data_IF_419899892501
#
_entry.id   IF_419899892501
#
_cell.length_a   1.000
_cell.length_b   1.000
_cell.length_c   1.000
_cell.angle_alpha   90.00
_cell.angle_beta   90.00
_cell.angle_gamma   90.00
#
_symmetry.space_group_name_H-M   'P 1'
#
loop_
_entity.id
_entity.type
_entity.pdbx_description
1 polymer ?
#
# COMPACT_ATOMS: atom_id res chain seq x y z
N UNK A 1 9.84 8.53 34.63
CA UNK A 1 10.05 7.08 34.99
C UNK A 1 9.60 6.09 34.27
N UNK A 2 8.17 6.13 33.85
CA UNK A 2 7.18 5.53 33.46
C UNK A 2 7.43 4.77 32.31
N UNK A 3 7.94 5.07 31.19
CA UNK A 3 8.22 4.52 29.83
C UNK A 3 9.05 3.13 30.00
N UNK A 4 10.55 3.05 30.39
CA UNK A 4 11.21 2.07 30.79
C UNK A 4 11.11 0.89 31.61
N UNK A 5 10.00 1.17 32.41
CA UNK A 5 9.21 -0.30 32.62
C UNK A 5 8.25 -0.97 32.08
N UNK A 6 7.44 -0.06 31.48
CA UNK A 6 6.49 -0.58 30.08
C UNK A 6 7.51 -1.28 28.87
N UNK A 7 8.26 -0.99 28.73
CA UNK A 7 9.59 -1.15 27.32
C UNK A 7 10.28 -3.10 27.88
N UNK A 8 10.35 -3.04 29.10
CA UNK A 8 10.77 -4.44 29.53
C UNK A 8 9.95 -4.81 29.22
N UNK A 9 8.93 -4.54 30.04
CA UNK A 9 7.55 -6.18 30.17
C UNK A 9 7.24 -6.25 28.62
N UNK A 10 6.82 -5.23 27.71
CA UNK A 10 6.89 -5.34 26.12
C UNK A 10 8.07 -6.75 25.83
N UNK A 11 8.98 -6.25 25.69
CA UNK A 11 10.39 -6.83 25.09
C UNK A 11 10.48 -8.21 25.66
N UNK A 12 9.89 -8.46 27.14
CA UNK A 12 9.82 -9.92 27.85
C UNK A 12 8.87 -10.63 26.99
N UNK A 13 7.56 -10.10 27.07
CA UNK A 13 6.60 -10.69 26.08
C UNK A 13 7.10 -11.11 24.52
N UNK A 14 7.52 -10.24 24.18
CA UNK A 14 8.26 -10.22 22.55
C UNK A 14 9.11 -11.07 22.48
N UNK A 15 10.11 -11.83 23.34
CA UNK A 15 10.75 -12.93 23.51
C UNK A 15 10.15 -13.90 23.01
N UNK A 16 8.62 -14.58 23.81
CA UNK A 16 8.11 -15.73 24.10
C UNK A 16 7.53 -15.62 23.11
N UNK A 17 6.47 -14.62 21.90
CA UNK A 17 5.66 -14.77 21.43
C UNK A 17 6.07 -14.36 20.03
N UNK A 18 7.33 -13.62 19.47
CA UNK A 18 7.77 -13.17 18.39
C UNK A 18 7.07 -11.73 18.02
N UNK A 19 6.06 -10.99 19.23
CA UNK A 19 5.23 -10.16 19.01
C UNK A 19 5.59 -8.91 19.47
N UNK A 20 5.88 -7.68 19.03
CA UNK A 20 6.13 -6.49 19.66
C UNK A 20 4.99 -5.39 19.13
N UNK A 21 4.46 -4.83 20.22
CA UNK A 21 3.54 -3.77 20.26
C UNK A 21 4.09 -2.82 21.35
N UNK A 22 4.47 -1.21 20.90
CA UNK A 22 4.11 -0.35 21.54
C UNK A 22 3.95 0.82 20.63
N UNK A 23 2.44 0.89 20.82
CA UNK A 23 1.76 2.49 20.35
C UNK A 23 1.09 3.40 21.20
N UNK A 24 1.22 4.56 20.73
CA UNK A 24 0.63 5.70 21.69
C UNK A 24 1.51 6.13 22.97
N UNK A 25 2.67 5.97 22.28
CA UNK A 25 3.95 5.97 23.78
C UNK A 25 4.27 7.08 23.86
N UNK A 26 4.33 8.01 22.55
CA UNK A 26 4.69 9.17 21.99
C UNK A 26 6.63 8.50 22.18
N UNK A 27 6.58 8.02 21.16
CA UNK A 27 8.24 7.68 21.13
C UNK A 27 8.65 8.17 19.94
N UNK A 28 9.67 9.46 20.16
CA UNK A 28 10.24 10.05 19.13
C UNK A 28 11.17 9.65 18.29
N UNK A 29 11.79 8.29 18.62
CA UNK A 29 13.23 7.24 18.31
C UNK A 29 12.40 6.27 18.07
N UNK A 30 13.30 5.37 17.32
CA UNK A 30 13.03 3.68 16.96
C UNK A 30 13.90 3.10 18.36
N UNK A 31 13.03 2.76 19.03
CA UNK A 31 13.89 1.70 20.15
C UNK A 31 15.41 1.04 20.02
N UNK A 32 16.27 1.29 20.22
CA UNK A 32 17.45 0.70 19.87
C UNK A 32 17.50 -0.79 20.32
N UNK A 33 16.97 -1.15 21.94
CA UNK A 33 16.80 -2.34 22.50
C UNK A 33 16.20 -3.33 21.69
N UNK A 34 15.24 -3.57 20.70
CA UNK A 34 14.51 -4.30 20.02
C UNK A 34 15.66 -4.98 19.21
N UNK A 35 16.54 -4.89 18.49
CA UNK A 35 17.83 -5.36 18.56
C UNK A 35 17.92 -6.66 19.18
N UNK A 36 17.97 -6.86 20.20
CA UNK A 36 18.10 -8.23 20.70
C UNK A 36 16.70 -9.38 20.58
N UNK A 37 15.70 -8.73 20.25
CA UNK A 37 14.57 -9.52 19.24
C UNK A 37 14.63 -9.50 18.01
N UNK A 38 15.48 -9.39 17.57
CA UNK A 38 16.46 -9.44 15.66
C UNK A 38 16.17 -10.81 15.11
N UNK A 39 16.70 -11.81 16.41
CA UNK A 39 16.05 -13.66 15.73
C UNK A 39 14.80 -14.03 16.09
N UNK A 40 13.74 -13.05 16.70
CA UNK A 40 12.47 -13.88 16.35
C UNK A 40 11.36 -13.35 16.62
N UNK A 41 12.01 -12.00 16.22
CA UNK A 41 10.33 -10.87 16.19
C UNK A 41 10.06 -11.55 14.52
N UNK A 42 8.52 -11.29 14.38
CA UNK A 42 7.62 -11.56 13.28
C UNK A 42 6.55 -10.65 13.23
N UNK A 43 6.21 -9.82 14.15
CA UNK A 43 5.49 -8.65 14.29
C UNK A 43 5.74 -7.65 15.27
N UNK A 44 6.28 -6.33 14.13
CA UNK A 44 6.25 -4.69 14.77
C UNK A 44 5.32 -4.14 15.06
N UNK A 45 4.76 -3.21 15.86
CA UNK A 45 4.22 -2.47 15.57
C UNK A 45 4.60 -1.22 16.36
N UNK A 46 4.97 -0.20 16.15
CA UNK A 46 5.10 0.84 16.45
C UNK A 46 4.28 2.25 16.17
N UNK A 47 3.08 2.03 15.84
CA UNK A 47 1.96 2.87 14.96
C UNK A 47 1.59 3.94 16.36
N UNK A 48 1.48 5.13 15.51
CA UNK A 48 0.33 6.09 16.55
C UNK A 48 1.62 6.76 17.66
N UNK A 49 2.57 6.96 17.01
CA UNK A 49 4.13 7.60 18.11
C UNK A 49 4.55 8.62 17.22
N UNK A 50 5.69 9.22 17.27
CA UNK A 50 6.67 10.53 16.69
C UNK A 50 7.31 10.05 15.69
N UNK A 51 7.57 8.86 15.61
CA UNK A 51 8.63 8.52 15.01
C UNK A 51 9.20 9.38 13.62
N UNK A 52 10.20 9.67 13.01
CA UNK A 52 10.98 10.72 12.24
C UNK A 52 11.59 9.71 10.98
N UNK A 53 12.16 8.80 11.58
CA UNK A 53 12.81 7.90 10.58
C UNK A 53 12.66 6.51 11.31
N UNK A 54 13.04 5.53 10.27
CA UNK A 54 13.36 4.62 10.57
C UNK A 54 14.88 3.95 10.39
N UNK A 55 15.79 3.44 11.31
CA UNK A 55 16.77 3.34 11.13
C UNK A 55 17.24 1.87 10.46
N UNK A 56 18.77 2.22 10.01
CA UNK A 56 19.07 1.25 9.16
C UNK A 56 18.81 -0.34 9.99
N UNK A 57 18.75 0.00 11.02
CA UNK A 57 19.17 -1.14 12.15
C UNK A 57 18.17 -2.22 11.39
N UNK A 58 16.90 -1.27 11.39
CA UNK A 58 15.78 -2.52 10.75
C UNK A 58 15.59 -3.73 9.96
N UNK A 59 16.93 -3.24 8.89
CA UNK A 59 17.28 -4.63 8.42
C UNK A 59 17.80 -5.77 9.05
N UNK A 60 17.88 -5.79 10.38
CA UNK A 60 18.74 -7.10 11.10
C UNK A 60 17.43 -7.89 11.24
N UNK A 61 16.14 -7.28 11.15
CA UNK A 61 14.85 -8.22 11.77
C UNK A 61 13.97 -9.20 10.41
N UNK A 62 15.05 -10.42 10.33
CA UNK A 62 15.08 -11.09 8.91
C UNK A 62 13.70 -12.11 9.28
N UNK A 63 13.34 -12.08 10.47
CA UNK A 63 12.25 -12.95 10.59
C UNK A 63 11.00 -12.36 10.55
N UNK A 64 10.79 -10.81 10.46
CA UNK A 64 9.53 -9.78 10.75
C UNK A 64 9.08 -10.07 9.30
N UNK A 65 8.01 -10.75 9.67
CA UNK A 65 6.44 -10.83 8.92
C UNK A 65 5.58 -9.71 8.81
N UNK A 66 5.48 -9.19 9.34
CA UNK A 66 4.48 -7.70 9.59
C UNK A 66 5.40 -6.48 10.69
N UNK A 67 5.27 -5.63 9.26
CA UNK A 67 5.49 -4.16 10.38
C UNK A 67 4.82 -3.06 9.93
N UNK A 68 4.03 -2.71 11.21
CA UNK A 68 3.25 -1.56 11.35
C UNK A 68 3.83 -0.14 11.77
N UNK A 69 3.65 0.92 11.00
CA UNK A 69 4.43 2.58 11.62
C UNK A 69 3.48 3.50 11.35
N UNK A 70 2.47 3.08 11.37
CA UNK A 70 0.83 3.97 11.08
C UNK A 70 1.00 5.00 11.48
N UNK A 71 0.48 6.50 11.90
CA UNK A 71 0.43 7.29 12.53
C UNK A 71 1.74 7.54 13.11
N UNK A 72 2.91 7.95 12.36
CA UNK A 72 3.93 8.48 12.82
C UNK A 72 4.26 10.11 11.88
N UNK A 73 5.71 10.20 11.80
CA UNK A 73 6.45 11.19 11.52
C UNK A 73 7.14 11.06 10.27
N UNK A 74 7.38 9.87 9.42
CA UNK A 74 8.61 9.17 9.00
C UNK A 74 8.33 10.27 7.41
N UNK A 75 9.55 10.40 7.30
CA UNK A 75 9.50 11.22 5.80
C UNK A 75 10.56 10.34 4.70
N UNK A 76 11.02 9.39 4.73
CA UNK A 76 11.49 8.17 4.25
C UNK A 76 11.78 6.47 4.66
N UNK A 77 11.96 5.80 3.95
CA UNK A 77 12.04 4.35 4.15
C UNK A 77 13.16 4.39 4.17
N UNK A 78 14.07 3.73 4.57
CA UNK A 78 15.70 3.54 4.17
C UNK A 78 15.98 1.94 3.57
N UNK A 79 16.90 1.94 2.68
CA UNK A 79 17.02 0.90 1.69
C UNK A 79 17.20 -0.42 2.39
N UNK A 80 18.07 -0.75 3.47
CA UNK A 80 18.11 -1.57 4.52
C UNK A 80 16.36 -2.71 4.86
N UNK A 81 15.18 -1.65 4.81
CA UNK A 81 14.25 -2.83 4.71
C UNK A 81 14.28 -3.28 3.59
N UNK A 82 14.91 -3.88 2.60
CA UNK A 82 14.69 -4.46 1.22
C UNK A 82 15.08 -5.86 2.25
N UNK A 83 16.23 -5.90 3.38
CA UNK A 83 16.59 -6.60 3.93
C UNK A 83 15.53 -7.89 4.63
N UNK A 84 14.15 -7.14 4.86
CA UNK A 84 12.66 -7.93 5.57
C UNK A 84 12.36 -9.25 4.65
N UNK A 85 13.13 -9.81 3.69
CA UNK A 85 12.82 -10.96 2.84
C UNK A 85 11.38 -11.60 2.93
N UNK A 86 11.24 -11.72 4.48
CA UNK A 86 10.12 -12.97 4.91
C UNK A 86 8.75 -11.66 4.77
N UNK A 87 8.99 -10.14 4.76
CA UNK A 87 7.98 -9.46 5.08
C UNK A 87 6.75 -9.47 4.30
N UNK A 88 5.74 -10.01 4.56
CA UNK A 88 4.02 -9.75 4.13
C UNK A 88 3.22 -8.70 4.06
N UNK A 89 3.41 -7.73 5.42
CA UNK A 89 2.44 -6.94 5.60
C UNK A 89 3.70 -5.53 5.53
N UNK A 90 3.02 -4.46 5.32
CA UNK A 90 3.73 -3.33 5.36
C UNK A 90 2.54 -2.32 5.75
N UNK A 91 2.55 -1.36 6.78
CA UNK A 91 1.60 -0.36 6.91
C UNK A 91 2.28 0.91 7.35
N UNK A 92 2.51 1.48 6.95
CA UNK A 92 2.73 3.10 6.68
C UNK A 92 1.83 4.46 6.49
N UNK A 93 0.91 4.13 6.90
CA UNK A 93 -0.70 4.97 6.75
C UNK A 93 -0.25 6.28 7.50
N UNK A 94 -0.56 7.59 7.42
CA UNK A 94 -0.84 8.86 8.04
C UNK A 94 1.07 9.08 8.06
N UNK A 95 1.18 9.20 7.64
CA UNK A 95 3.14 9.70 7.54
C UNK A 95 3.00 10.91 6.67
N UNK A 96 4.51 11.03 6.34
CA UNK A 96 5.16 12.26 5.45
C UNK A 96 5.83 11.37 4.10
N UNK A 97 5.77 10.18 3.89
CA UNK A 97 6.77 9.86 2.79
C UNK A 97 6.12 9.83 1.47
N UNK A 98 7.60 11.02 0.95
CA UNK A 98 7.43 11.37 -0.55
C UNK A 98 7.56 10.67 -1.89
N UNK A 99 8.34 9.26 -1.41
CA UNK A 99 8.80 8.35 -2.26
C UNK A 99 9.56 6.90 -1.56
N UNK A 100 9.47 5.96 -1.82
CA UNK A 100 10.15 4.59 -1.75
C UNK A 100 11.17 4.51 -2.48
N UNK A 101 11.65 3.56 -1.83
CA UNK A 101 13.53 3.10 -2.45
C UNK A 101 13.70 2.06 -3.01
N UNK A 102 13.88 1.79 -4.42
CA UNK A 102 13.84 1.25 -5.43
C UNK A 102 13.97 -0.53 -4.83
N UNK A 103 15.17 -0.47 -3.66
CA UNK A 103 15.43 -2.01 -2.92
C UNK A 103 14.46 -2.23 -2.54
N UNK A 104 13.17 -2.11 -2.28
CA UNK A 104 11.62 -2.69 -2.11
C UNK A 104 11.29 -3.43 -2.63
N UNK A 105 11.90 -3.30 -4.10
CA UNK A 105 11.58 -4.49 -5.35
C UNK A 105 11.85 -5.88 -5.14
N UNK A 106 12.83 -5.89 -3.81
CA UNK A 106 13.58 -7.10 -3.46
C UNK A 106 12.24 -8.01 -2.48
N UNK A 107 11.05 -7.15 -1.80
CA UNK A 107 9.99 -8.15 -0.78
C UNK A 107 9.62 -8.92 -1.47
N UNK A 108 10.09 -9.98 -1.84
CA UNK A 108 9.12 -10.90 -2.46
C UNK A 108 8.18 -11.72 -2.01
N UNK A 109 7.96 -11.47 -0.87
CA UNK A 109 6.73 -11.95 0.09
C UNK A 109 5.80 -11.29 0.59
N UNK A 110 5.91 -9.72 -0.23
CA UNK A 110 4.99 -8.82 0.28
C UNK A 110 3.81 -9.69 -0.13
N UNK A 111 2.55 -9.16 0.82
CA UNK A 111 1.28 -9.41 -0.16
C UNK A 111 0.33 -8.01 0.24
N UNK A 112 0.40 -7.11 1.32
CA UNK A 112 -0.38 -6.12 1.65
C UNK A 112 0.51 -4.96 1.37
N UNK A 113 0.23 -3.81 1.02
CA UNK A 113 1.22 -2.29 1.29
C UNK A 113 -0.12 -1.31 1.41
N UNK A 114 0.17 -0.76 2.97
CA UNK A 114 -0.66 0.42 3.31
C UNK A 114 0.04 1.73 2.98
N UNK A 115 0.05 2.58 2.51
CA UNK A 115 0.54 4.03 2.54
C UNK A 115 -0.15 4.92 2.28
N UNK A 116 -1.79 4.91 2.81
CA UNK A 116 -2.48 6.14 2.67
C UNK A 116 -2.41 7.25 3.61
N UNK A 117 -3.39 8.68 3.13
CA UNK A 117 -2.29 9.39 3.48
C UNK A 117 -1.06 9.78 3.82
N UNK A 118 -0.38 10.21 2.68
CA UNK A 118 0.95 9.90 3.03
C UNK A 118 1.39 11.09 1.60
N UNK A 119 2.25 12.09 1.55
CA UNK A 119 3.22 12.96 0.16
C UNK A 119 3.97 12.13 -0.85
N UNK A 120 3.07 10.91 -1.77
CA UNK A 120 3.72 10.57 -2.64
C UNK A 120 3.39 11.16 -3.82
N UNK A 121 4.08 11.45 -4.83
CA UNK A 121 4.13 12.11 -5.97
C UNK A 121 3.77 11.57 -7.15
N UNK A 122 4.69 10.41 -6.83
CA UNK A 122 4.81 9.45 -8.32
C UNK A 122 4.01 7.81 -7.92
N UNK A 123 3.47 7.51 -8.80
CA UNK A 123 2.96 5.90 -8.70
C UNK A 123 4.26 4.83 -8.28
N UNK A 124 4.73 4.01 -7.79
CA UNK A 124 5.48 3.58 -6.84
C UNK A 124 5.40 2.19 -7.33
N UNK A 125 6.54 2.08 -9.04
CA UNK A 125 6.62 1.35 -9.78
C UNK A 125 7.76 0.22 -9.39
N UNK A 126 8.08 0.13 -7.92
CA UNK A 126 9.27 -0.68 -7.19
C UNK A 126 8.17 -1.77 -7.30
N UNK A 127 7.17 -2.17 -6.93
CA UNK A 127 6.05 -3.00 -6.85
C UNK A 127 5.75 -3.68 -8.07
N UNK A 128 6.20 -3.62 -8.87
CA UNK A 128 5.57 -3.99 -10.12
C UNK A 128 5.75 -5.61 -10.45
N UNK A 129 7.20 -6.02 -9.63
CA UNK A 129 7.49 -7.62 -10.00
C UNK A 129 7.45 -8.30 -8.61
N UNK A 130 6.56 -7.65 -7.61
CA UNK A 130 5.95 -8.81 -6.68
C UNK A 130 4.80 -9.62 -6.98
N UNK A 131 4.80 -10.77 -7.00
CA UNK A 131 4.05 -11.52 -7.69
C UNK A 131 3.36 -11.78 -6.73
N UNK A 132 3.65 -12.07 -5.02
CA UNK A 132 2.84 -12.15 -4.46
C UNK A 132 2.01 -10.66 -3.38
N UNK A 133 2.16 -9.88 -4.14
CA UNK A 133 1.60 -8.81 -3.78
C UNK A 133 0.35 -8.21 -4.02
N UNK A 134 -1.03 -8.64 -3.51
CA UNK A 134 -2.30 -8.60 -3.40
C UNK A 134 -3.18 -7.64 -3.17
N UNK A 135 -2.77 -6.88 -2.33
CA UNK A 135 -3.21 -5.40 -1.67
C UNK A 135 -2.50 -4.26 -1.88
N UNK A 136 -2.71 -3.20 -2.67
CA UNK A 136 -2.07 -1.69 -2.81
C UNK A 136 -2.65 -1.18 -2.31
N UNK A 137 -2.85 -0.33 -1.47
CA UNK A 137 -3.28 0.84 -0.90
C UNK A 137 -2.94 2.32 -1.15
N UNK A 138 -2.94 3.37 -1.83
CA UNK A 138 -1.66 4.35 -2.13
C UNK A 138 -2.91 5.95 -2.19
N UNK A 139 -4.19 5.42 -1.67
CA UNK A 139 -5.31 7.25 -1.19
C UNK A 139 -4.87 7.97 -0.92
N UNK A 140 -5.29 8.84 -0.78
CA UNK A 140 -5.11 10.20 0.27
C UNK A 140 -3.26 10.71 -0.41
N UNK A 141 -3.01 10.56 -1.49
CA UNK A 141 -1.72 11.04 -1.82
C UNK A 141 -1.53 12.38 -2.98
N UNK A 142 -0.02 12.52 -3.20
CA UNK A 142 -0.68 13.19 -4.08
C UNK A 142 0.02 12.82 -5.58
N UNK A 143 -0.08 11.55 -5.99
CA UNK A 143 -0.22 10.84 -7.13
C UNK A 143 -0.77 11.37 -8.40
N UNK A 144 -0.13 12.31 -9.61
CA UNK A 144 -0.63 12.59 -10.89
C UNK A 144 -0.67 11.73 -12.31
N UNK A 145 -0.24 10.37 -12.35
CA UNK A 145 -0.41 9.52 -12.91
C UNK A 145 -0.41 8.29 -12.72
N UNK A 146 -1.01 6.95 -13.80
CA UNK A 146 -0.55 5.75 -13.31
C UNK A 146 0.06 5.50 -14.91
N UNK A 147 1.28 5.26 -14.79
CA UNK A 147 2.08 4.23 -16.09
C UNK A 147 1.79 2.94 -16.18
N UNK A 148 2.50 2.82 -17.54
CA UNK A 148 2.57 1.90 -18.21
C UNK A 148 3.07 0.35 -17.14
N UNK A 149 3.86 0.71 -16.84
CA UNK A 149 4.59 -0.39 -15.76
C UNK A 149 3.34 -0.56 -15.18
N UNK A 150 2.40 -0.39 -14.94
CA UNK A 150 0.93 -0.54 -14.06
C UNK A 150 0.83 -2.01 -14.53
N UNK A 151 0.83 -2.31 -15.70
CA UNK A 151 0.65 -3.40 -16.30
C UNK A 151 1.68 -4.70 -15.51
N UNK A 152 2.33 -4.50 -14.98
CA UNK A 152 3.53 -5.74 -14.31
C UNK A 152 2.93 -5.69 -12.85
N UNK A 153 1.99 -4.87 -12.44
CA UNK A 153 0.87 -5.48 -11.15
C UNK A 153 0.42 -6.76 -10.79
N UNK A 154 0.64 -7.83 -9.95
CA UNK A 154 0.07 -9.06 -9.84
C UNK A 154 -1.09 -8.61 -8.29
N UNK A 155 -1.84 -7.11 -8.09
CA UNK A 155 -2.79 -6.89 -7.34
C UNK A 155 -3.79 -7.75 -7.56
N UNK A 156 -4.57 -7.76 -6.84
CA UNK A 156 -5.98 -7.81 -6.51
C UNK A 156 -6.90 -6.58 -6.38
N UNK A 157 -6.40 -5.94 -6.11
CA UNK A 157 -7.09 -4.21 -5.40
C UNK A 157 -5.92 -3.19 -5.20
N UNK A 158 -6.26 -2.30 -6.10
CA UNK A 158 -5.03 -1.00 -5.99
C UNK A 158 -6.51 0.26 -5.54
N UNK A 159 -5.97 0.42 -4.48
CA UNK A 159 -6.54 2.10 -4.09
C UNK A 159 -5.67 3.20 -4.19
N UNK A 160 -6.40 4.00 -5.27
CA UNK A 160 -5.91 4.96 -5.39
C UNK A 160 -6.96 6.48 -5.39
N UNK A 161 -7.70 6.27 -4.51
CA UNK A 161 -8.73 7.01 -4.13
C UNK A 161 -8.34 8.57 -3.09
N UNK A 162 -8.48 9.82 -4.03
CA UNK A 162 -8.22 11.00 -3.34
C UNK A 162 -6.50 11.05 -3.35
N UNK A 163 -6.47 11.01 -4.64
CA UNK A 163 -5.04 11.62 -5.27
C UNK A 163 -4.98 12.94 -6.66
N UNK A 164 -4.53 13.21 -7.40
CA UNK A 164 -4.68 14.19 -8.53
C UNK A 164 -4.33 13.33 -9.51
N UNK A 165 -4.73 12.53 -10.09
CA UNK A 165 -4.21 11.31 -10.79
C UNK A 165 -4.92 12.09 -12.39
N UNK A 166 -4.44 12.76 -13.38
CA UNK A 166 -5.20 13.04 -14.72
C UNK A 166 -5.18 12.63 -15.68
N UNK A 167 -3.69 11.36 -15.67
CA UNK A 167 -3.64 10.83 -16.71
C UNK A 167 -3.26 8.91 -16.13
N UNK A 168 -4.33 7.97 -16.56
CA UNK A 168 -4.30 6.60 -16.23
C UNK A 168 -4.36 6.02 -16.99
N UNK A 169 -2.85 5.19 -17.58
CA UNK A 169 -2.31 4.21 -18.78
C UNK A 169 -3.72 3.06 -18.78
N UNK A 170 -4.01 2.98 -19.92
CA UNK A 170 -4.82 1.93 -20.83
C UNK A 170 -4.01 0.55 -20.16
N UNK A 171 -2.94 0.46 -19.99
CA UNK A 171 -1.83 -0.80 -19.76
C UNK A 171 -2.71 -0.99 -18.46
N UNK A 172 -3.29 -0.47 -17.41
CA UNK A 172 -3.96 -1.26 -16.22
C UNK A 172 -5.03 -2.07 -16.82
N UNK A 173 -5.59 -2.07 -17.57
CA UNK A 173 -6.36 -3.41 -18.32
C UNK A 173 -5.94 -4.79 -18.55
N UNK A 174 -4.04 -4.83 -18.81
CA UNK A 174 -3.00 -6.04 -18.68
C UNK A 174 -2.98 -6.53 -17.72
N UNK A 175 -3.13 -5.74 -16.75
CA UNK A 175 -2.98 -6.25 -14.92
C UNK A 175 -3.69 -7.70 -14.59
N UNK A 176 -3.16 -8.94 -14.60
CA UNK A 176 -3.52 -10.10 -14.71
C UNK A 176 -4.26 -10.56 -13.77
N UNK A 177 -4.18 -9.75 -12.61
CA UNK A 177 -5.23 -9.92 -11.41
C UNK A 177 -6.42 -8.98 -11.07
N UNK A 178 -6.13 -7.98 -11.27
CA UNK A 178 -7.00 -6.37 -10.66
C UNK A 178 -8.38 -6.60 -11.04
N UNK A 179 -9.26 -6.32 -10.25
CA UNK A 179 -10.51 -7.16 -9.79
C UNK A 179 -11.13 -5.48 -9.42
N UNK A 180 -10.40 -5.05 -8.48
CA UNK A 180 -11.14 -3.76 -7.93
C UNK A 180 -9.62 -2.95 -8.06
N UNK A 181 -10.45 -1.69 -9.22
CA UNK A 181 -9.86 -0.50 -9.02
C UNK A 181 -10.50 0.73 -8.53
N UNK A 182 -9.95 1.43 -7.68
CA UNK A 182 -10.60 2.83 -7.02
C UNK A 182 -9.57 4.08 -6.98
N UNK A 183 -10.35 4.64 -7.78
CA UNK A 183 -9.97 6.25 -8.46
C UNK A 183 -10.78 7.29 -7.99
N UNK A 184 -11.49 7.32 -6.52
CA UNK A 184 -12.61 7.80 -7.16
C UNK A 184 -11.75 9.47 -6.02
N UNK A 185 -12.60 10.24 -6.61
CA UNK A 185 -11.94 11.70 -6.11
C UNK A 185 -10.57 12.52 -6.82
N UNK A 186 -10.17 12.21 -7.97
CA UNK A 186 -9.32 12.47 -8.73
C UNK A 186 -9.50 13.63 -9.60
N UNK A 187 -8.52 13.69 -11.02
CA UNK A 187 -8.95 14.54 -11.61
C UNK A 187 -8.82 14.01 -13.28
N UNK A 188 -9.64 12.48 -13.41
CA UNK A 188 -9.70 11.87 -14.39
C UNK A 188 -10.66 13.08 -15.18
N UNK A 189 -10.26 12.77 -16.48
CA UNK A 189 -11.14 12.87 -17.52
C UNK A 189 -12.40 11.65 -17.96
N UNK A 190 -13.28 12.30 -18.90
CA UNK A 190 -13.93 10.91 -19.16
C UNK A 190 -13.46 9.87 -20.28
N UNK A 191 -12.88 10.71 -20.97
CA UNK A 191 -11.51 10.05 -21.97
C UNK A 191 -10.21 8.93 -21.40
N UNK A 192 -10.25 9.26 -20.02
CA UNK A 192 -9.11 8.38 -19.54
C UNK A 192 -9.87 6.60 -19.31
N UNK A 193 -11.00 6.90 -19.19
CA UNK A 193 -11.72 4.99 -19.09
C UNK A 193 -11.36 5.00 -20.87
N UNK A 194 -10.89 4.27 -20.69
CA UNK A 194 -10.91 3.50 -22.48
C UNK A 194 -11.90 2.57 -22.88
N UNK A 195 -12.28 1.80 -23.85
CA UNK A 195 -12.98 0.66 -24.45
C UNK A 195 -11.83 -0.63 -23.85
N UNK A 196 -10.86 -0.31 -23.74
CA UNK A 196 -10.02 -1.62 -23.32
C UNK A 196 -9.90 -1.54 -22.16
N UNK A 197 -9.76 -1.04 -20.99
CA UNK A 197 -10.12 -0.90 -19.93
C UNK A 197 -11.36 -1.24 -19.61
N UNK A 198 -12.38 -1.24 -20.19
CA UNK A 198 -13.81 -1.43 -19.79
C UNK A 198 -14.00 -2.96 -20.35
N UNK A 199 -13.83 -3.13 -21.37
CA UNK A 199 -13.66 -4.44 -22.25
C UNK A 199 -13.03 -5.85 -21.52
N UNK A 200 -11.56 -5.62 -21.88
CA UNK A 200 -10.57 -6.43 -21.98
C UNK A 200 -10.11 -6.53 -20.93
N UNK A 201 -10.24 -5.93 -19.74
CA UNK A 201 -9.33 -6.10 -17.84
C UNK A 201 -10.57 -7.04 -17.29
N UNK A 202 -9.43 -7.35 -16.35
CA UNK A 202 -10.45 -8.40 -15.28
C UNK A 202 -11.15 -7.52 -14.25
N UNK A 203 -11.00 -5.99 -14.45
CA UNK A 203 -11.88 -5.20 -13.53
C UNK A 203 -13.48 -5.17 -13.61
N UNK A 204 -13.59 -6.02 -12.35
CA UNK A 204 -15.63 -5.75 -11.75
C UNK A 204 -15.46 -5.39 -10.67
N UNK A 205 -14.86 -3.90 -10.11
CA UNK A 205 -15.28 -2.94 -9.76
C UNK A 205 -14.21 -1.61 -10.27
N UNK A 206 -14.92 -0.79 -10.71
CA UNK A 206 -14.22 0.23 -11.10
C UNK A 206 -14.88 1.76 -10.37
N UNK A 207 -14.13 2.18 -9.23
CA UNK A 207 -14.78 3.07 -8.37
C UNK A 207 -13.93 4.50 -9.08
N UNK A 208 -14.96 5.41 -9.51
CA UNK A 208 -14.74 6.56 -10.26
C UNK A 208 -15.56 8.18 -9.71
N UNK A 209 -15.86 7.94 -8.97
CA UNK A 209 -16.75 9.08 -8.53
C UNK A 209 -15.73 10.80 -8.49
N UNK A 210 -16.81 11.47 -8.14
CA UNK A 210 -15.86 12.65 -7.78
C UNK A 210 -14.50 13.23 -8.65
N UNK A 211 -14.65 12.35 -10.37
CA UNK A 211 -13.58 13.03 -11.26
C UNK A 211 -14.37 13.90 -11.84
N UNK A 212 -13.50 14.20 -13.37
CA UNK A 212 -13.77 15.34 -14.17
C UNK A 212 -15.11 15.28 -15.07
N UNK A 213 -15.74 14.01 -14.71
CA UNK A 213 -16.90 13.61 -15.61
C UNK A 213 -18.27 12.89 -14.62
N UNK A 214 -19.41 12.84 -15.14
CA UNK A 214 -20.31 12.28 -14.25
C UNK A 214 -20.51 11.23 -14.57
N UNK A 215 -20.57 9.81 -13.58
CA UNK A 215 -20.84 8.32 -13.50
C UNK A 215 -21.77 8.32 -14.55
N UNK A 216 -23.00 8.70 -15.13
CA UNK A 216 -23.68 8.51 -16.28
C UNK A 216 -23.37 8.30 -17.67
N UNK A 217 -22.16 9.27 -17.63
CA UNK A 217 -21.36 9.15 -18.53
C UNK A 217 -20.73 7.79 -19.31
N UNK A 218 -20.25 6.96 -18.43
CA UNK A 218 -19.97 5.69 -18.44
C UNK A 218 -20.63 5.02 -18.85
N UNK A 219 -21.73 5.11 -19.05
CA UNK A 219 -23.03 3.81 -19.84
C UNK A 219 -22.47 4.06 -21.34
N UNK A 220 -22.42 5.31 -22.03
CA UNK A 220 -22.29 5.54 -23.21
C UNK A 220 -20.70 5.33 -24.06
N UNK A 221 -19.92 4.95 -22.85
CA UNK A 221 -18.60 4.61 -23.55
C UNK A 221 -18.56 3.01 -24.07
N UNK A 222 -18.20 3.10 -25.07
CA UNK A 222 -17.72 1.32 -25.38
C UNK A 222 -16.85 0.74 -24.59
N UNK A 223 -17.63 -0.84 -24.89
CA UNK A 223 -17.24 -1.56 -24.08
C UNK A 223 -17.96 -1.70 -22.43
N UNK A 224 -18.98 -0.29 -21.73
CA UNK A 224 -19.32 -1.16 -20.46
C UNK A 224 -20.23 -1.89 -20.18
N UNK A 225 -20.77 -2.22 -21.56
CA UNK A 225 -21.48 -3.96 -21.15
C UNK A 225 -20.92 -4.58 -20.38
N UNK A 226 -19.78 -5.00 -21.13
CA UNK A 226 -18.89 -5.91 -20.82
C UNK A 226 -18.33 -5.69 -19.25
N UNK A 227 -17.80 -4.47 -19.11
CA UNK A 227 -17.74 -4.10 -18.03
C UNK A 227 -18.94 -4.34 -16.74
N UNK A 228 -20.02 -4.06 -17.17
CA UNK A 228 -21.46 -4.30 -16.60
C UNK A 228 -22.06 -5.74 -16.11
N UNK A 229 -21.32 -6.48 -16.81
CA UNK A 229 -21.33 -8.26 -16.96
C UNK A 229 -20.41 -8.78 -15.22
N UNK A 230 -19.54 -8.25 -15.73
CA UNK A 230 -18.37 -8.55 -14.81
C UNK A 230 -18.78 -8.01 -12.91
N UNK A 231 -19.61 -6.80 -13.49
CA UNK A 231 -19.51 -6.25 -11.72
C UNK A 231 -20.75 -6.81 -11.45
N UNK A 232 -21.61 -7.18 -12.17
CA UNK A 232 -23.17 -7.87 -11.68
C UNK A 232 -22.89 -9.63 -11.43
N UNK A 233 -21.75 -9.81 -11.95
CA UNK A 233 -21.59 -11.28 -11.88
C UNK A 233 -20.33 -11.31 -10.19
N UNK A 234 -19.48 -10.37 -10.18
CA UNK A 234 -19.23 -10.30 -8.73
C UNK A 234 -19.96 -10.13 -7.55
N UNK A 235 -21.15 -9.10 -7.72
CA UNK A 235 -22.14 -8.73 -7.09
C UNK A 235 -22.88 -10.09 -6.23
N UNK A 236 -23.17 -10.89 -7.34
CA UNK A 236 -24.49 -12.11 -7.10
C UNK A 236 -23.12 -13.36 -6.13
N UNK A 237 -22.27 -13.19 -6.43
CA UNK A 237 -21.66 -14.29 -5.53
C UNK A 237 -20.72 -13.74 -3.74
N UNK A 238 -21.37 -12.59 -3.50
CA UNK A 238 -21.15 -11.99 -2.39
C UNK A 238 -22.14 -12.21 -1.58
N UNK A 239 -23.44 -11.59 -2.59
CA UNK A 239 -24.69 -12.26 -1.67
C UNK A 239 -25.28 -13.49 -1.37
#
# INVERSE_FOLDING_TARGET
MGNTSSLKSHMLNAERTGVFQLTKTNLNEFPNDLIKLSKNLRTLDLSYNKLRLIPPLIGQFQFLKSLSLNNNRLLNIPDEISLLTKLEVLTLNHNSIKSLPQSMSKLSNLRTVQLSNNELTSFPTVFSNLKHLDFIDLSHNKITEVPEEVKYLSVSELNLNQNQISVLSESVAECPKLKVLRLDENCLQLSAITEKILKDSQISLLAVDGNLFELKDLHHLNGYDSYQERYTATKKKIM
#
